data_IF_547112742778
#
_entry.id   IF_547112742778
#
_cell.length_a   1.000
_cell.length_b   1.000
_cell.length_c   1.000
_cell.angle_alpha   90.00
_cell.angle_beta   90.00
_cell.angle_gamma   90.00
#
_symmetry.space_group_name_H-M   'P 1'
#
loop_
_entity.id
_entity.type
_entity.pdbx_description
1 polymer ?
#
# COMPACT_ATOMS: atom_id res chain seq x y z
N UNK A 1 -51.05 22.05 6.81
CA UNK A 1 -50.70 22.93 6.20
C UNK A 1 -49.23 23.04 6.49
N UNK A 2 -48.27 22.73 4.99
CA UNK A 2 -48.78 24.01 4.15
C UNK A 2 -47.64 24.99 4.71
N UNK A 3 -46.40 25.53 3.33
CA UNK A 3 -46.48 24.97 1.87
C UNK A 3 -45.06 24.69 1.56
N UNK A 4 -44.51 24.27 0.06
CA UNK A 4 -45.23 23.55 -0.84
C UNK A 4 -44.99 24.53 -2.27
N UNK A 5 -43.37 24.32 -2.82
CA UNK A 5 -43.01 24.32 -4.40
C UNK A 5 -41.64 23.61 -4.70
N UNK A 6 -41.89 22.23 -5.61
CA UNK A 6 -41.65 22.79 -6.78
C UNK A 6 -40.74 24.11 -7.54
N UNK A 7 -40.11 23.46 -9.02
CA UNK A 7 -40.18 22.40 -10.09
C UNK A 7 -39.02 22.44 -10.76
N UNK A 8 -38.88 21.54 -11.47
CA UNK A 8 -38.66 20.44 -13.07
C UNK A 8 -37.21 21.65 -13.16
N UNK A 9 -36.73 20.97 -14.22
CA UNK A 9 -36.38 19.74 -15.05
C UNK A 9 -35.84 19.76 -16.19
N UNK A 10 -35.60 19.14 -17.31
CA UNK A 10 -35.20 18.42 -18.14
C UNK A 10 -33.93 18.27 -18.90
N UNK A 11 -33.80 17.56 -19.89
CA UNK A 11 -32.77 17.15 -21.36
C UNK A 11 -31.26 18.15 -21.50
N UNK A 12 -30.59 17.49 -22.72
CA UNK A 12 -30.44 16.30 -23.36
C UNK A 12 -29.61 16.40 -23.96
N UNK A 13 -28.99 15.59 -24.95
CA UNK A 13 -27.94 15.23 -26.25
C UNK A 13 -26.65 15.37 -25.45
N UNK A 14 -25.92 14.71 -27.00
CA UNK A 14 -25.42 13.62 -26.73
C UNK A 14 -24.22 13.46 -28.05
N UNK A 15 -24.37 11.84 -28.29
CA UNK A 15 -23.77 11.33 -30.12
C UNK A 15 -22.20 11.90 -30.31
N UNK A 16 -21.93 10.87 -30.44
CA UNK A 16 -21.33 10.05 -31.82
C UNK A 16 -20.29 10.80 -32.64
N UNK A 17 -18.92 10.53 -33.25
CA UNK A 17 -18.64 9.11 -33.86
C UNK A 17 -17.36 9.06 -34.33
N UNK A 18 -16.47 7.90 -34.83
CA UNK A 18 -16.15 7.13 -36.00
C UNK A 18 -15.42 8.58 -36.63
N UNK A 19 -13.62 8.35 -36.67
CA UNK A 19 -12.66 7.95 -38.55
C UNK A 19 -11.59 7.34 -37.87
N UNK A 20 -11.39 6.48 -39.09
CA UNK A 20 -10.05 6.15 -39.43
C UNK A 20 -9.76 7.12 -40.54
N UNK A 21 -8.16 6.72 -40.84
CA UNK A 21 -6.95 6.66 -41.86
C UNK A 21 -5.92 7.01 -42.09
N UNK A 22 -4.99 6.60 -42.70
CA UNK A 22 -3.31 6.56 -42.66
C UNK A 22 -2.71 5.52 -42.54
N UNK A 23 -2.07 4.83 -43.93
CA UNK A 23 -1.13 3.60 -43.97
C UNK A 23 -0.28 3.40 -45.64
N UNK A 24 0.41 3.52 -45.16
CA UNK A 24 1.99 3.75 -46.16
C UNK A 24 3.38 4.10 -45.08
N UNK A 25 4.53 3.54 -46.05
CA UNK A 25 5.19 1.98 -46.55
C UNK A 25 6.13 2.20 -45.91
N UNK A 26 6.92 0.83 -46.11
CA UNK A 26 8.75 0.44 -45.77
C UNK A 26 9.77 0.87 -46.93
N UNK A 27 10.73 0.96 -46.54
CA UNK A 27 12.39 0.38 -47.54
C UNK A 27 12.95 0.07 -46.63
N UNK A 28 14.10 -0.35 -47.20
CA UNK A 28 15.11 -1.83 -47.07
C UNK A 28 16.41 -1.51 -47.06
N UNK A 29 17.53 -2.19 -46.79
CA UNK A 29 19.23 -1.89 -46.89
C UNK A 29 19.77 -1.12 -45.80
N UNK A 30 20.97 -0.76 -46.00
CA UNK A 30 22.35 -2.07 -46.31
C UNK A 30 23.57 -1.94 -45.90
N UNK A 31 24.56 -2.55 -45.93
CA UNK A 31 25.53 -2.89 -45.07
C UNK A 31 26.76 -2.15 -44.85
N UNK A 32 28.00 -2.37 -43.99
CA UNK A 32 28.88 -2.46 -44.09
C UNK A 32 30.12 -2.75 -42.58
N UNK A 33 31.02 -3.20 -43.23
CA UNK A 33 31.62 -3.98 -42.08
C UNK A 33 33.69 -3.66 -42.45
N UNK A 34 34.85 -3.67 -41.62
CA UNK A 34 35.22 -4.34 -41.00
C UNK A 34 35.84 -3.87 -39.67
N UNK A 35 36.64 -5.45 -39.26
CA UNK A 35 37.61 -5.57 -37.96
C UNK A 35 38.22 -4.11 -37.56
N UNK A 36 38.26 -4.30 -35.84
CA UNK A 36 38.94 -3.34 -34.86
C UNK A 36 39.19 -3.77 -33.72
N UNK A 37 40.39 -4.73 -33.99
CA UNK A 37 40.64 -5.48 -32.20
C UNK A 37 41.45 -4.52 -31.82
N UNK A 38 40.69 -4.49 -30.14
CA UNK A 38 41.94 -3.56 -29.51
C UNK A 38 41.38 -2.87 -27.91
N UNK A 39 39.79 -3.65 -27.89
CA UNK A 39 39.39 -2.95 -26.74
C UNK A 39 39.40 -3.23 -25.33
N UNK A 40 40.34 -2.97 -24.21
CA UNK A 40 40.83 -3.08 -23.32
C UNK A 40 39.17 -2.94 -22.36
N UNK A 41 39.53 -4.10 -21.90
CA UNK A 41 37.74 -4.08 -20.92
C UNK A 41 37.56 -3.43 -20.02
N UNK A 42 37.08 -2.44 -20.18
CA UNK A 42 36.43 -1.13 -19.39
C UNK A 42 35.49 -1.54 -18.32
N UNK A 43 35.91 -2.32 -17.38
CA UNK A 43 35.03 -3.02 -16.23
C UNK A 43 34.54 -2.11 -15.66
N UNK A 44 34.68 -0.66 -15.45
CA UNK A 44 34.13 0.13 -14.19
C UNK A 44 32.40 0.22 -15.00
N UNK A 45 32.00 0.47 -16.70
CA UNK A 45 30.98 0.92 -17.37
C UNK A 45 29.47 -0.28 -16.68
N UNK A 46 29.55 -1.22 -15.61
CA UNK A 46 28.77 -1.72 -15.14
C UNK A 46 28.24 -1.57 -13.86
N UNK A 47 28.53 -0.42 -13.31
CA UNK A 47 28.35 -0.04 -11.65
C UNK A 47 27.13 0.78 -11.28
N UNK A 48 25.93 0.86 -12.69
CA UNK A 48 24.90 1.80 -12.22
C UNK A 48 24.33 1.71 -10.83
N UNK A 49 24.41 2.82 -10.34
CA UNK A 49 23.47 3.83 -9.37
C UNK A 49 22.73 2.63 -8.44
N UNK A 50 23.14 1.78 -7.96
CA UNK A 50 22.44 0.47 -6.92
C UNK A 50 23.76 1.77 -5.66
N UNK A 51 22.98 2.72 -5.11
CA UNK A 51 23.64 3.31 -3.92
C UNK A 51 23.73 2.37 -2.48
N UNK A 52 25.31 2.26 -2.00
CA UNK A 52 25.33 1.40 -0.77
C UNK A 52 24.40 1.78 0.44
N UNK A 53 23.22 1.22 0.34
CA UNK A 53 22.79 1.01 1.50
C UNK A 53 23.28 0.73 3.03
N UNK A 54 24.26 0.13 3.13
CA UNK A 54 25.04 0.00 4.52
C UNK A 54 25.34 1.63 5.23
N UNK A 55 25.60 2.68 4.42
CA UNK A 55 26.16 3.93 4.68
C UNK A 55 27.51 4.00 5.67
N UNK A 56 28.59 3.48 5.06
CA UNK A 56 29.85 2.94 5.85
C UNK A 56 30.70 4.59 5.95
N UNK A 57 29.61 5.76 6.08
CA UNK A 57 30.60 6.78 6.61
C UNK A 57 29.14 7.42 7.48
N UNK A 58 27.95 6.65 8.36
CA UNK A 58 27.35 6.73 9.08
C UNK A 58 27.78 5.60 10.54
N UNK A 59 27.80 6.07 11.85
CA UNK A 59 28.16 5.05 12.97
C UNK A 59 26.95 4.57 12.97
N UNK A 60 27.58 3.42 13.81
CA UNK A 60 26.12 2.24 14.18
C UNK A 60 25.45 2.42 14.88
N UNK A 61 25.18 3.38 16.77
CA UNK A 61 24.23 3.50 16.75
C UNK A 61 23.53 4.35 16.31
N UNK A 62 23.54 5.26 15.68
CA UNK A 62 22.50 6.09 14.79
C UNK A 62 21.42 5.59 13.61
N UNK A 63 22.63 4.63 12.76
CA UNK A 63 21.95 3.20 12.18
C UNK A 63 20.96 1.93 13.06
N UNK A 64 21.59 1.73 14.32
CA UNK A 64 20.73 0.77 14.79
C UNK A 64 19.00 2.03 15.73
N UNK A 65 19.18 2.85 15.95
CA UNK A 65 18.44 3.59 16.34
C UNK A 65 17.43 4.06 15.16
N UNK A 66 17.66 4.21 14.12
CA UNK A 66 17.00 4.57 13.06
C UNK A 66 15.99 3.17 12.73
N UNK A 67 16.88 2.36 12.49
CA UNK A 67 16.45 1.08 12.57
C UNK A 67 15.00 0.91 13.40
N UNK A 68 15.56 0.60 14.54
CA UNK A 68 14.37 0.60 15.67
C UNK A 68 13.09 1.54 15.53
N UNK A 69 13.37 2.69 15.10
CA UNK A 69 12.08 3.90 14.68
C UNK A 69 11.67 3.33 13.58
N UNK A 70 12.24 2.42 12.38
CA UNK A 70 11.30 1.71 11.31
C UNK A 70 10.99 0.44 11.49
N UNK A 71 11.21 -0.46 12.45
CA UNK A 71 10.87 -1.70 13.29
C UNK A 71 9.68 -1.18 14.21
N UNK A 72 9.32 0.13 14.70
CA UNK A 72 8.37 0.74 15.44
C UNK A 72 6.99 0.94 14.46
N UNK A 73 7.16 1.60 13.54
CA UNK A 73 6.29 1.82 12.66
C UNK A 73 5.64 0.42 11.83
N UNK A 74 6.84 -0.02 11.28
CA UNK A 74 5.99 -1.93 11.10
C UNK A 74 5.45 -2.26 11.58
N UNK A 75 5.51 -2.35 13.22
CA UNK A 75 4.44 -2.72 13.90
C UNK A 75 2.99 -1.81 13.88
N UNK A 76 3.27 -0.64 13.91
CA UNK A 76 2.24 0.57 13.53
C UNK A 76 1.19 0.31 12.44
N UNK A 77 2.38 -0.32 11.39
CA UNK A 77 1.53 -0.87 9.89
C UNK A 77 0.81 -2.32 10.28
N UNK A 78 1.06 -3.07 10.99
CA UNK A 78 0.85 -4.32 10.87
C UNK A 78 -0.81 -4.25 12.24
N UNK A 79 -0.59 -3.56 13.14
CA UNK A 79 -1.84 -2.96 13.31
C UNK A 79 -2.93 -2.31 12.92
N UNK A 80 -2.29 -1.44 11.80
CA UNK A 80 -3.42 -0.58 11.16
C UNK A 80 -3.92 -1.81 10.00
N UNK A 81 -3.34 -2.65 9.70
CA UNK A 81 -3.77 -3.72 8.73
C UNK A 81 -4.77 -4.78 9.57
N UNK A 82 -4.64 -4.79 10.79
CA UNK A 82 -5.54 -5.47 12.10
C UNK A 82 -6.75 -5.22 11.82
N UNK A 83 -6.67 -3.79 11.67
CA UNK A 83 -8.16 -2.95 11.80
C UNK A 83 -8.86 -2.53 10.23
N UNK A 84 -8.05 -3.12 9.57
CA UNK A 84 -8.81 -3.14 8.29
C UNK A 84 -9.41 -4.68 8.37
N UNK A 85 -8.95 -5.61 8.88
CA UNK A 85 -9.32 -7.21 8.73
C UNK A 85 -10.59 -7.12 9.73
N UNK A 86 -10.37 -6.55 11.22
CA UNK A 86 -11.32 -6.46 12.09
C UNK A 86 -13.14 -5.60 10.96
N UNK A 87 -12.60 -5.02 10.29
CA UNK A 87 -13.49 -3.83 9.63
C UNK A 87 -14.37 -5.13 8.67
N UNK A 88 -13.71 -5.84 7.50
CA UNK A 88 -14.24 -6.44 6.85
C UNK A 88 -14.85 -7.70 7.55
N UNK A 89 -14.15 -8.35 8.67
CA UNK A 89 -14.71 -9.41 9.05
C UNK A 89 -16.04 -8.97 9.91
N UNK A 90 -16.21 -8.30 10.66
CA UNK A 90 -17.84 -7.09 11.26
C UNK A 90 -18.64 -6.93 9.86
N UNK A 91 -18.11 -6.64 8.87
CA UNK A 91 -19.21 -6.12 7.83
C UNK A 91 -19.66 -7.14 7.29
N UNK A 92 -18.71 -8.58 7.30
CA UNK A 92 -19.03 -10.15 6.35
C UNK A 92 -19.95 -10.57 7.47
N UNK A 93 -19.65 -10.56 8.55
CA UNK A 93 -20.92 -10.75 9.97
C UNK A 93 -21.89 -10.11 10.40
N UNK A 94 -22.40 -8.90 9.68
CA UNK A 94 -23.41 -8.27 9.38
C UNK A 94 -24.71 -8.52 8.35
N UNK A 95 -23.88 -9.04 7.24
CA UNK A 95 -24.41 -9.23 5.81
C UNK A 95 -24.94 -10.78 6.19
N UNK A 96 -24.39 -11.71 7.39
CA UNK A 96 -24.54 -12.69 7.62
C UNK A 96 -25.98 -12.97 8.47
N UNK A 97 -25.84 -12.03 8.93
CA UNK A 97 -27.43 -11.57 10.57
C UNK A 97 -28.12 -10.82 9.58
N UNK A 98 -27.97 -9.72 8.40
CA UNK A 98 -29.43 -9.93 7.55
C UNK A 98 -29.77 -11.19 6.57
N UNK A 99 -29.28 -11.87 6.24
CA UNK A 99 -29.61 -13.19 5.67
C UNK A 99 -30.04 -13.80 6.21
N UNK A 100 -29.65 -14.47 7.79
CA UNK A 100 -30.32 -15.02 8.62
C UNK A 100 -31.90 -14.55 9.11
N UNK A 101 -31.61 -13.15 9.40
CA UNK A 101 -32.87 -12.73 9.78
C UNK A 101 -33.99 -12.76 9.11
N UNK A 102 -33.86 -12.89 7.34
CA UNK A 102 -34.50 -12.71 6.70
C UNK A 102 -35.21 -14.42 6.12
N UNK A 103 -34.00 -15.50 6.43
CA UNK A 103 -34.33 -17.12 6.39
C UNK A 103 -35.51 -17.10 7.81
N UNK A 104 -35.47 -16.66 9.05
CA UNK A 104 -35.91 -16.73 10.29
C UNK A 104 -37.25 -16.37 9.70
N UNK A 105 -37.63 -14.84 8.64
CA UNK A 105 -38.96 -14.52 8.04
C UNK A 105 -39.96 -15.12 7.27
N UNK A 106 -38.88 -16.05 6.11
CA UNK A 106 -39.09 -16.62 5.05
C UNK A 106 -39.93 -17.90 5.97
N UNK A 107 -39.35 -18.60 6.76
CA UNK A 107 -39.59 -19.64 7.42
C UNK A 107 -40.15 -20.05 8.74
N UNK A 108 -40.87 -18.50 8.36
CA UNK A 108 -42.25 -18.49 9.28
C UNK A 108 -42.14 -18.06 10.90
N UNK A 109 -40.72 -17.73 10.98
CA UNK A 109 -40.03 -17.68 12.74
C UNK A 109 -40.22 -15.88 12.74
N UNK A 110 -41.23 -15.60 12.35
CA UNK A 110 -40.94 -13.44 11.74
C UNK A 110 -41.13 -13.36 13.54
N UNK A 111 -41.35 -13.34 14.64
CA UNK A 111 -41.20 -13.22 16.06
C UNK A 111 -39.95 -13.18 16.69
N UNK A 112 -39.28 -14.54 16.00
CA UNK A 112 -37.68 -14.62 16.48
C UNK A 112 -36.87 -13.83 15.77
N UNK A 113 -37.36 -13.67 14.00
CA UNK A 113 -36.32 -12.77 13.27
C UNK A 113 -36.80 -11.46 13.73
N UNK A 114 -37.65 -10.65 14.24
CA UNK A 114 -37.99 -9.49 14.93
C UNK A 114 -37.16 -8.89 16.11
N UNK A 115 -37.27 -10.18 16.65
CA UNK A 115 -36.30 -10.10 18.41
C UNK A 115 -34.86 -9.36 17.69
N UNK A 116 -34.55 -10.54 16.89
CA UNK A 116 -33.06 -10.53 16.54
C UNK A 116 -32.63 -9.15 15.77
N UNK A 117 -33.72 -8.94 14.86
CA UNK A 117 -33.46 -7.34 13.92
C UNK A 117 -33.11 -6.74 15.03
N UNK A 118 -34.60 -6.21 16.53
CA UNK A 118 -34.51 -5.74 17.56
C UNK A 118 -33.10 -5.29 18.16
N UNK A 119 -32.37 -6.32 18.55
CA UNK A 119 -31.75 -6.94 19.43
C UNK A 119 -29.95 -6.31 18.42
N UNK A 120 -29.87 -7.06 17.45
CA UNK A 120 -28.67 -7.15 16.72
C UNK A 120 -28.68 -6.26 15.44
N UNK A 121 -29.48 -6.25 15.06
CA UNK A 121 -29.23 -5.31 13.38
C UNK A 121 -29.12 -3.94 13.99
N UNK A 122 -27.95 -3.45 13.17
CA UNK A 122 -27.30 -2.13 12.95
C UNK A 122 -26.79 -1.68 14.34
N UNK A 123 -26.61 -2.62 15.28
CA UNK A 123 -25.38 -2.61 16.24
C UNK A 123 -23.86 -1.51 15.80
N UNK A 124 -23.69 -0.81 16.89
CA UNK A 124 -22.09 -0.75 16.54
C UNK A 124 -21.21 -1.49 17.78
N UNK A 125 -20.39 -1.71 16.61
CA UNK A 125 -19.24 -2.45 17.79
C UNK A 125 -18.62 -1.70 18.64
N UNK A 126 -18.72 -0.01 18.91
CA UNK A 126 -18.29 0.94 20.01
C UNK A 126 -19.19 1.77 20.16
N UNK A 127 -19.36 2.58 21.51
CA UNK A 127 -20.32 3.84 21.47
C UNK A 127 -19.92 4.93 20.28
N UNK A 128 -20.75 5.27 19.59
CA UNK A 128 -20.75 6.64 18.27
C UNK A 128 -19.98 5.82 17.24
N UNK A 129 -19.26 5.11 17.23
CA UNK A 129 -18.20 4.65 15.91
C UNK A 129 -18.88 3.36 15.01
N UNK A 130 -18.97 3.66 13.72
CA UNK A 130 -18.63 2.47 12.53
C UNK A 130 -17.05 1.87 13.06
N UNK A 131 -17.35 0.36 12.35
CA UNK A 131 -16.18 0.13 12.51
C UNK A 131 -15.16 0.41 11.38
N UNK A 132 -15.18 1.35 10.44
CA UNK A 132 -14.46 2.23 9.15
C UNK A 132 -14.05 3.13 10.17
N UNK A 133 -14.45 3.78 11.25
CA UNK A 133 -14.06 5.18 11.60
C UNK A 133 -12.93 4.74 12.70
N UNK A 134 -12.95 3.80 13.33
CA UNK A 134 -12.07 3.53 13.66
C UNK A 134 -10.64 3.25 13.41
N UNK A 135 -10.64 2.89 12.11
CA UNK A 135 -9.60 2.69 11.13
C UNK A 135 -9.74 4.02 10.62
N UNK A 136 -10.32 5.51 10.45
CA UNK A 136 -9.70 6.27 10.47
C UNK A 136 -9.21 7.40 11.48
N UNK A 137 -10.28 7.62 12.37
CA UNK A 137 -9.47 7.78 14.10
C UNK A 137 -7.74 6.92 13.83
N UNK A 138 -7.51 5.94 13.83
CA UNK A 138 -6.43 5.06 13.67
C UNK A 138 -5.33 5.81 12.61
N UNK A 139 -5.64 6.68 11.67
CA UNK A 139 -5.23 6.83 10.27
C UNK A 139 -4.71 8.20 10.75
N UNK A 140 -5.86 8.76 11.31
CA UNK A 140 -5.30 10.03 11.53
C UNK A 140 -4.67 10.78 13.47
N UNK A 141 -4.90 9.78 14.01
CA UNK A 141 -4.00 10.29 15.23
C UNK A 141 -3.07 9.63 15.78
N UNK A 142 -2.72 8.63 14.87
CA UNK A 142 -1.53 7.88 15.77
C UNK A 142 -0.55 7.10 13.79
N UNK A 143 -1.40 6.54 12.94
CA UNK A 143 -0.59 6.03 11.96
C UNK A 143 0.06 7.45 11.24
N UNK A 144 -0.31 8.22 10.52
CA UNK A 144 -0.18 9.23 9.80
C UNK A 144 1.34 10.12 10.31
N UNK A 145 1.31 10.43 12.13
CA UNK A 145 2.18 11.16 12.58
C UNK A 145 3.24 10.50 12.82
N UNK A 146 2.89 8.79 12.99
CA UNK A 146 4.27 7.88 12.94
C UNK A 146 5.21 8.13 11.84
N UNK A 147 4.40 7.78 10.45
CA UNK A 147 5.08 8.22 9.29
C UNK A 147 5.91 9.18 8.73
N UNK A 148 5.04 10.41 9.28
CA UNK A 148 5.68 11.70 9.02
C UNK A 148 7.02 11.65 10.26
N UNK A 149 6.90 11.27 11.28
CA UNK A 149 7.87 11.32 11.62
C UNK A 149 9.28 10.46 11.57
N UNK A 150 8.93 9.07 10.78
CA UNK A 150 9.87 8.39 10.51
C UNK A 150 10.66 8.68 9.44
N UNK A 151 10.02 9.57 8.68
CA UNK A 151 10.16 10.27 7.35
C UNK A 151 11.26 10.96 7.67
N UNK A 152 11.19 11.63 8.49
CA UNK A 152 11.73 13.12 8.97
C UNK A 152 12.97 12.72 9.72
N UNK A 153 13.24 11.39 10.63
CA UNK A 153 14.12 11.06 10.93
C UNK A 153 14.76 10.88 10.09
N UNK A 154 14.48 9.68 8.82
CA UNK A 154 15.26 9.52 7.78
C UNK A 154 15.56 10.74 6.69
N UNK A 155 15.06 11.41 7.05
CA UNK A 155 15.87 12.51 6.08
C UNK A 155 16.45 13.23 6.60
N UNK A 156 17.04 13.47 8.04
CA UNK A 156 17.95 13.80 8.69
C UNK A 156 19.39 13.19 9.14
N UNK A 157 19.16 11.68 9.16
CA UNK A 157 20.04 10.75 9.72
C UNK A 157 20.56 9.63 9.00
N UNK A 158 19.88 9.59 7.58
CA UNK A 158 20.11 8.55 6.89
C UNK A 158 19.99 8.75 5.34
N UNK A 159 19.77 10.50 4.78
CA UNK A 159 19.53 10.92 3.45
C UNK A 159 17.85 10.41 2.87
N UNK A 160 17.03 10.14 3.67
CA UNK A 160 15.84 9.57 3.47
C UNK A 160 16.12 7.75 3.54
N UNK A 161 17.64 7.24 3.32
CA UNK A 161 17.66 6.20 2.74
C UNK A 161 17.02 4.99 3.95
N UNK A 162 16.07 4.06 3.46
CA UNK A 162 15.13 2.91 4.48
C UNK A 162 16.34 1.80 4.57
N UNK A 163 15.90 0.89 5.53
CA UNK A 163 16.73 -0.64 6.06
C UNK A 163 18.40 -0.04 6.03
N UNK A 164 19.03 0.61 6.29
CA UNK A 164 20.30 1.27 6.63
C UNK A 164 20.58 0.18 7.83
N UNK A 165 20.21 -0.20 8.92
CA UNK A 165 20.42 -1.45 10.19
C UNK A 165 20.61 -2.60 9.17
N UNK A 166 19.44 -2.84 8.75
CA UNK A 166 19.66 -4.34 7.78
C UNK A 166 20.47 -4.36 7.23
N UNK A 167 21.03 -3.89 6.10
CA UNK A 167 21.83 -3.67 4.95
C UNK A 167 22.95 -4.04 5.78
N UNK A 168 23.20 -3.37 6.90
CA UNK A 168 24.82 -3.40 7.60
C UNK A 168 24.71 -5.09 8.31
N UNK A 169 23.81 -5.36 8.79
CA UNK A 169 23.17 -6.85 9.08
C UNK A 169 23.24 -8.07 8.21
N UNK A 170 22.72 -7.48 7.11
CA UNK A 170 23.05 -8.67 5.61
C UNK A 170 24.60 -8.26 5.73
N UNK A 171 25.21 -7.35 5.51
CA UNK A 171 26.49 -7.32 5.09
C UNK A 171 27.47 -8.17 6.33
N UNK A 172 27.05 -7.93 7.39
CA UNK A 172 27.75 -8.89 8.78
C UNK A 172 27.79 -9.95 8.67
N UNK A 173 26.51 -10.99 7.63
CA UNK A 173 26.19 -12.06 7.85
C UNK A 173 26.83 -12.41 6.38
N UNK A 174 27.05 -11.82 5.59
CA UNK A 174 27.48 -12.20 3.81
C UNK A 174 29.11 -12.77 4.40
N UNK A 175 30.11 -11.32 4.70
CA UNK A 175 31.28 -11.44 5.30
C UNK A 175 31.52 -12.56 6.06
N UNK A 176 30.86 -12.49 7.13
CA UNK A 176 31.10 -14.22 7.76
C UNK A 176 30.86 -15.25 7.18
N UNK A 177 29.98 -15.26 6.20
CA UNK A 177 29.91 -16.40 5.51
C UNK A 177 30.47 -16.60 4.27
N UNK A 178 31.65 -15.56 3.86
CA UNK A 178 32.65 -15.81 2.99
C UNK A 178 32.20 -15.50 1.11
N UNK A 179 30.83 -14.58 1.22
CA UNK A 179 30.28 -14.25 0.20
C UNK A 179 30.52 -12.97 0.14
N UNK A 180 30.66 -12.43 -1.26
CA UNK A 180 31.04 -10.67 -1.41
C UNK A 180 29.57 -10.21 -1.35
N UNK A 181 29.45 -9.07 -1.09
CA UNK A 181 28.69 -8.47 -0.35
C UNK A 181 27.92 -8.36 -1.54
N UNK A 182 28.05 -7.82 -3.07
CA UNK A 182 27.52 -7.09 -4.18
C UNK A 182 27.26 -8.75 -4.91
N UNK A 183 27.96 -9.37 -4.92
CA UNK A 183 28.11 -10.62 -5.52
C UNK A 183 26.31 -11.69 -5.77
N UNK A 184 26.21 -12.44 -6.67
CA UNK A 184 24.97 -13.33 -6.86
C UNK A 184 23.97 -13.65 -5.70
N UNK A 185 22.99 -13.05 -5.49
CA UNK A 185 21.71 -12.96 -4.41
C UNK A 185 21.94 -11.86 -3.15
N UNK A 186 22.11 -11.29 -3.77
CA UNK A 186 22.52 -9.47 -3.04
C UNK A 186 21.39 -8.69 -3.76
#
# INVERSE_FOLDING_TARGET
MSRHAHQDGDRERGRQGDRVDGRTTRRDGDPGHPDGRGGHLDGQRGRSGRLDRTRPDLDDATADAVGRLGEALEWVERARGALYEFHQLSGRADLILIDAINELEDAGHTRTAAFVRGELYGRNVLDGRWTFQIVEEYDELYYRPFTEVDEEVRRRLTDGMRHVHEARMKARERARAGRDLWGPGA
#
